data_IF_996793851079
#
_entry.id   IF_996793851079
#
_cell.length_a   1.000
_cell.length_b   1.000
_cell.length_c   1.000
_cell.angle_alpha   90.00
_cell.angle_beta   90.00
_cell.angle_gamma   90.00
#
_symmetry.space_group_name_H-M   'P 1'
#
loop_
_entity.id
_entity.type
_entity.pdbx_description
1 polymer ?
#
# COMPACT_ATOMS: atom_id res chain seq x y z
N UNK A 1 33.50 11.02 -14.00
CA UNK A 1 34.07 11.64 -14.49
C UNK A 1 32.79 12.20 -15.66
N UNK A 2 31.76 13.19 -15.66
CA UNK A 2 30.50 13.35 -16.25
C UNK A 2 31.10 14.61 -17.23
N UNK A 3 31.82 14.19 -18.65
CA UNK A 3 32.17 15.19 -19.24
C UNK A 3 30.64 15.25 -20.11
N UNK A 4 30.55 16.60 -20.59
CA UNK A 4 29.24 17.12 -21.57
C UNK A 4 27.75 17.18 -21.37
N UNK A 5 27.41 18.08 -20.39
CA UNK A 5 26.05 19.25 -20.93
C UNK A 5 25.91 20.41 -20.65
N UNK A 6 26.85 21.10 -21.43
CA UNK A 6 26.60 22.56 -21.80
C UNK A 6 26.29 22.44 -22.98
N UNK A 7 24.72 23.38 -22.28
CA UNK A 7 24.09 23.41 -23.89
C UNK A 7 24.44 24.39 -24.87
N UNK A 8 25.69 24.91 -24.76
CA UNK A 8 25.93 25.49 -26.01
C UNK A 8 26.62 25.08 -26.93
N UNK A 9 26.89 23.66 -26.44
CA UNK A 9 27.52 22.09 -27.52
C UNK A 9 26.45 22.02 -28.60
N UNK A 10 24.89 22.11 -28.38
CA UNK A 10 24.64 21.79 -29.45
C UNK A 10 23.78 22.53 -30.11
N UNK A 11 24.32 24.00 -30.24
CA UNK A 11 24.29 25.21 -30.97
C UNK A 11 25.77 24.95 -31.69
N UNK A 12 26.85 24.70 -31.71
CA UNK A 12 28.42 24.64 -32.21
C UNK A 12 28.35 23.93 -33.93
N UNK A 13 27.92 23.14 -33.93
CA UNK A 13 27.64 22.49 -35.23
C UNK A 13 26.48 23.12 -36.69
N UNK A 14 25.48 23.60 -36.13
CA UNK A 14 24.92 24.38 -37.11
C UNK A 14 25.44 25.90 -37.30
N UNK A 15 26.15 26.90 -36.06
CA UNK A 15 26.51 27.83 -36.65
C UNK A 15 27.89 27.42 -37.16
N UNK A 16 29.07 26.33 -36.81
CA UNK A 16 29.42 26.04 -37.97
C UNK A 16 29.32 25.55 -39.15
N UNK A 17 27.98 25.03 -40.05
CA UNK A 17 27.41 24.99 -40.77
C UNK A 17 27.22 26.17 -42.00
N UNK A 18 26.94 27.30 -41.33
CA UNK A 18 26.70 28.47 -41.58
C UNK A 18 27.44 29.66 -41.48
N UNK A 19 28.74 29.43 -40.98
CA UNK A 19 29.85 29.65 -41.26
C UNK A 19 30.74 29.27 -42.71
N UNK A 20 30.91 28.09 -42.53
CA UNK A 20 31.20 27.40 -43.93
C UNK A 20 30.34 28.16 -45.13
N UNK A 21 28.99 28.00 -44.93
CA UNK A 21 28.07 28.37 -46.11
C UNK A 21 28.80 29.88 -46.55
N UNK A 22 28.76 30.63 -45.14
CA UNK A 22 29.07 31.98 -45.58
C UNK A 22 30.50 32.03 -46.67
N UNK A 23 31.51 31.17 -46.48
CA UNK A 23 32.73 31.54 -46.97
C UNK A 23 32.70 30.67 -48.58
N UNK A 24 31.48 29.56 -48.36
CA UNK A 24 31.46 28.93 -49.91
C UNK A 24 30.88 29.16 -50.78
N UNK A 25 29.38 29.81 -50.43
CA UNK A 25 27.90 30.23 -50.92
C UNK A 25 27.46 29.75 -51.61
N UNK A 26 27.67 28.33 -51.26
CA UNK A 26 26.60 27.03 -51.53
C UNK A 26 25.17 26.96 -51.38
N UNK A 27 24.02 27.18 -51.83
CA UNK A 27 22.77 27.36 -51.12
C UNK A 27 22.53 25.83 -50.78
N UNK A 28 23.13 24.99 -50.36
CA UNK A 28 22.52 23.24 -50.08
C UNK A 28 23.04 23.56 -48.88
N UNK A 29 24.12 24.22 -48.06
CA UNK A 29 24.63 24.20 -46.94
C UNK A 29 23.97 25.34 -45.86
N UNK A 30 23.29 25.76 -46.64
CA UNK A 30 22.23 26.59 -45.99
C UNK A 30 20.59 26.15 -45.68
N UNK A 31 20.26 25.77 -46.39
CA UNK A 31 19.17 24.60 -46.37
C UNK A 31 19.44 23.85 -44.99
N UNK A 32 20.57 22.91 -45.10
CA UNK A 32 21.50 22.39 -44.07
C UNK A 32 21.46 22.22 -42.75
N UNK A 33 21.87 24.05 -43.22
CA UNK A 33 21.97 24.79 -42.14
C UNK A 33 20.92 25.24 -41.04
N UNK A 34 19.97 25.36 -41.39
CA UNK A 34 18.03 26.04 -41.45
C UNK A 34 17.94 24.50 -41.09
N UNK A 35 18.20 23.10 -41.18
CA UNK A 35 17.75 22.07 -40.77
C UNK A 35 17.60 21.37 -39.51
N UNK A 36 19.58 21.56 -39.31
CA UNK A 36 19.95 21.11 -38.22
C UNK A 36 19.54 22.00 -37.01
N UNK A 37 19.32 23.92 -37.32
CA UNK A 37 19.31 24.62 -36.08
C UNK A 37 17.69 24.38 -35.94
N UNK A 38 16.67 24.16 -36.55
CA UNK A 38 15.66 23.64 -36.33
C UNK A 38 15.22 22.62 -35.68
N UNK A 39 16.20 21.52 -36.04
CA UNK A 39 16.00 20.04 -34.93
C UNK A 39 16.44 20.56 -33.25
N UNK A 40 17.45 21.59 -33.51
CA UNK A 40 18.00 22.08 -32.14
C UNK A 40 16.98 22.57 -31.48
N UNK A 41 16.72 23.44 -31.81
CA UNK A 41 15.67 24.44 -31.45
C UNK A 41 14.45 23.42 -31.39
N UNK A 42 13.81 22.69 -31.49
CA UNK A 42 12.60 21.94 -31.08
C UNK A 42 13.24 20.81 -30.15
N UNK A 43 14.74 19.75 -30.00
CA UNK A 43 15.05 19.51 -29.27
C UNK A 43 15.02 20.76 -27.75
N UNK A 44 15.47 21.83 -27.42
CA UNK A 44 15.78 22.35 -26.95
C UNK A 44 14.48 22.90 -25.85
N UNK A 45 13.38 23.33 -27.12
CA UNK A 45 12.66 23.67 -26.54
C UNK A 45 11.36 22.76 -25.67
N UNK A 46 11.97 21.62 -26.39
CA UNK A 46 10.96 20.05 -25.38
C UNK A 46 12.05 19.55 -24.41
N UNK A 47 13.44 19.81 -24.07
CA UNK A 47 13.95 19.68 -22.92
C UNK A 47 13.73 20.88 -21.99
N UNK A 48 13.57 22.01 -22.27
CA UNK A 48 12.96 22.91 -21.50
C UNK A 48 11.57 23.25 -20.85
N UNK A 49 10.65 22.66 -21.87
CA UNK A 49 9.43 21.86 -21.54
C UNK A 49 9.13 21.40 -20.52
N UNK A 50 9.68 19.92 -20.95
CA UNK A 50 10.20 18.82 -19.95
C UNK A 50 11.00 19.37 -18.55
N UNK A 51 11.52 20.00 -18.48
CA UNK A 51 12.19 20.42 -16.93
C UNK A 51 11.18 21.19 -16.53
N UNK A 52 11.08 22.39 -16.79
CA UNK A 52 9.58 23.28 -16.47
C UNK A 52 8.46 22.30 -15.85
N UNK A 53 8.19 21.87 -16.58
CA UNK A 53 7.06 20.57 -16.09
C UNK A 53 7.35 19.86 -14.90
N UNK A 54 9.26 18.90 -14.72
CA UNK A 54 9.58 18.23 -14.03
C UNK A 54 9.77 19.43 -12.69
N UNK A 55 10.20 20.21 -12.51
CA UNK A 55 10.08 21.01 -11.62
C UNK A 55 8.50 21.72 -11.28
N UNK A 56 7.44 22.01 -11.84
CA UNK A 56 6.77 22.13 -11.06
C UNK A 56 5.71 21.38 -10.72
N UNK A 57 6.30 19.93 -10.89
CA UNK A 57 5.99 18.86 -10.37
C UNK A 57 6.54 18.15 -9.15
N UNK A 58 7.69 18.53 -9.15
CA UNK A 58 8.90 18.76 -7.91
C UNK A 58 8.35 19.76 -6.96
N UNK A 59 8.09 20.93 -7.20
CA UNK A 59 7.47 21.96 -6.30
C UNK A 59 5.98 21.48 -5.26
N UNK A 60 5.29 20.58 -6.55
CA UNK A 60 3.95 20.62 -5.74
C UNK A 60 4.33 19.38 -5.46
N UNK A 61 4.62 18.20 -5.60
CA UNK A 61 5.09 17.30 -4.76
C UNK A 61 6.02 18.21 -3.52
N UNK A 62 6.62 18.81 -2.99
CA UNK A 62 7.39 19.32 -2.07
C UNK A 62 6.26 20.41 -1.00
N UNK A 63 5.34 20.69 -1.82
CA UNK A 63 4.22 22.03 -1.27
C UNK A 63 3.03 20.57 -0.44
N UNK A 64 2.91 19.64 -1.17
CA UNK A 64 2.29 18.66 -0.32
C UNK A 64 2.68 17.31 0.05
N UNK A 65 4.41 17.97 0.59
CA UNK A 65 4.83 16.59 0.85
C UNK A 65 4.47 16.22 2.38
N UNK A 66 3.80 16.44 3.04
CA UNK A 66 3.33 15.95 4.23
C UNK A 66 2.09 15.83 4.20
N UNK A 67 1.12 15.14 2.66
CA UNK A 67 0.08 14.20 2.06
C UNK A 67 0.68 12.54 1.76
N UNK A 68 1.94 12.94 1.84
CA UNK A 68 2.71 11.60 1.02
C UNK A 68 3.87 11.07 2.19
N UNK A 69 4.07 9.52 2.03
CA UNK A 69 5.28 9.51 2.88
C UNK A 69 6.26 8.64 1.37
N UNK A 70 6.86 8.75 0.94
CA UNK A 70 7.84 8.09 0.57
C UNK A 70 8.95 7.22 1.09
N UNK A 71 9.11 5.92 0.53
CA UNK A 71 9.83 4.86 0.95
C UNK A 71 11.25 5.64 1.59
N UNK A 72 11.54 6.37 0.74
CA UNK A 72 13.12 7.07 1.15
C UNK A 72 13.37 7.79 2.14
N UNK A 73 11.85 8.20 3.34
CA UNK A 73 11.87 9.01 4.37
C UNK A 73 11.98 7.77 5.45
N UNK A 74 12.18 6.95 5.40
CA UNK A 74 12.20 5.76 6.12
C UNK A 74 12.82 4.57 6.39
N UNK A 75 13.61 4.03 7.13
CA UNK A 75 14.50 3.36 7.60
C UNK A 75 13.81 1.72 7.23
N UNK A 76 14.19 0.89 6.79
CA UNK A 76 13.98 0.06 6.31
C UNK A 76 13.28 -1.29 7.87
N UNK A 77 13.34 -1.52 8.84
CA UNK A 77 12.69 -1.66 9.65
C UNK A 77 11.10 -1.46 9.33
N UNK A 78 11.32 0.14 9.25
CA UNK A 78 10.07 0.95 9.75
C UNK A 78 9.02 0.68 8.35
N UNK A 79 10.08 0.84 6.85
CA UNK A 79 9.27 0.61 5.76
C UNK A 79 8.21 -0.78 6.05
N UNK A 80 9.29 -2.01 6.85
CA UNK A 80 8.46 -3.13 6.54
C UNK A 80 7.38 -3.40 7.38
N UNK A 81 7.21 -2.44 8.76
CA UNK A 81 6.23 -2.37 9.52
C UNK A 81 5.12 -1.51 8.88
N UNK A 82 5.05 -0.52 8.04
CA UNK A 82 4.57 -0.26 7.17
C UNK A 82 4.04 -0.51 6.48
N UNK A 83 4.75 -1.45 5.61
CA UNK A 83 3.78 -2.25 4.27
C UNK A 83 3.02 -3.32 5.09
N UNK A 84 3.36 -4.24 5.91
CA UNK A 84 2.32 -5.01 7.01
C UNK A 84 0.95 -4.47 7.56
N UNK A 85 1.21 -3.18 8.07
CA UNK A 85 -0.15 -2.65 8.29
C UNK A 85 -0.85 -2.38 6.97
N UNK A 86 -0.57 -2.16 5.83
CA UNK A 86 -0.39 -1.64 4.74
C UNK A 86 -1.65 -2.88 4.12
N UNK A 87 -1.03 -4.01 4.08
CA UNK A 87 -1.57 -5.37 3.70
C UNK A 87 -2.58 -6.33 4.22
N UNK A 88 -2.63 -5.68 5.60
CA UNK A 88 -3.39 -6.08 6.56
C UNK A 88 -4.73 -5.59 6.92
N UNK A 89 -4.61 -4.20 6.13
CA UNK A 89 -5.86 -2.95 5.67
C UNK A 89 -6.67 -3.21 4.49
N UNK A 90 -5.73 -3.63 3.52
CA UNK A 90 -6.05 -3.84 2.12
C UNK A 90 -6.75 -5.13 2.26
N UNK A 91 -6.29 -6.49 2.98
CA UNK A 91 -6.86 -8.08 3.24
C UNK A 91 -8.25 -7.89 3.86
N UNK A 92 -8.39 -6.38 4.81
CA UNK A 92 -9.85 -6.50 5.48
C UNK A 92 -11.03 -5.58 4.18
N UNK A 93 -10.18 -4.62 3.64
CA UNK A 93 -11.61 -4.10 2.77
C UNK A 93 -11.53 -4.72 1.26
N UNK A 94 -10.80 -5.70 1.25
CA UNK A 94 -10.69 -6.44 -0.41
C UNK A 94 -11.89 -7.86 0.24
N UNK A 95 -11.73 -8.07 1.65
CA UNK A 95 -12.48 -9.28 2.20
C UNK A 95 -14.10 -9.29 1.01
N UNK A 96 -15.07 -10.30 1.33
CA UNK A 96 -15.90 -10.54 0.80
C UNK A 96 -16.71 -10.20 1.78
N UNK A 97 -16.52 -10.75 2.94
CA UNK A 97 -17.54 -10.51 4.88
C UNK A 97 -17.80 -8.59 4.48
N UNK A 98 -16.54 -7.76 4.45
CA UNK A 98 -16.14 -6.22 4.14
C UNK A 98 -17.08 -6.11 3.36
N UNK A 99 -17.13 -6.18 1.88
CA UNK A 99 -17.84 -5.95 0.62
C UNK A 99 -19.53 -5.92 1.40
N UNK A 100 -19.99 -7.50 1.41
CA UNK A 100 -21.12 -7.55 1.42
C UNK A 100 -21.83 -7.12 3.25
N UNK A 101 -21.46 -6.00 3.46
CA UNK A 101 -21.98 -5.48 4.85
C UNK A 101 -21.90 -6.11 6.08
N UNK A 102 -20.92 -7.22 5.89
CA UNK A 102 -21.24 -8.16 7.64
C UNK A 102 -20.78 -7.79 8.70
N UNK A 103 -19.33 -6.89 8.66
CA UNK A 103 -18.58 -5.83 9.20
C UNK A 103 -18.79 -4.35 9.15
N UNK A 104 -18.47 -3.93 10.29
CA UNK A 104 -18.79 -2.16 10.18
C UNK A 104 -18.08 -1.34 8.64
N UNK A 105 -19.18 -1.14 7.63
CA UNK A 105 -18.09 -0.75 6.72
C UNK A 105 -17.62 0.15 6.58
N UNK A 106 -18.47 1.04 7.02
CA UNK A 106 -18.45 2.83 7.39
C UNK A 106 -16.89 2.55 7.88
N UNK A 107 -17.22 2.66 9.05
CA UNK A 107 -15.94 2.71 10.15
C UNK A 107 -14.63 2.31 9.62
N UNK A 108 -14.71 1.19 9.30
CA UNK A 108 -13.25 0.52 8.39
C UNK A 108 -12.74 1.32 7.30
N UNK A 109 -13.71 1.86 6.62
CA UNK A 109 -13.51 2.80 5.02
C UNK A 109 -12.65 4.02 5.63
N UNK A 110 -13.22 4.97 7.28
CA UNK A 110 -12.54 5.68 7.82
C UNK A 110 -11.02 5.82 8.34
N UNK A 111 -11.34 4.79 9.33
CA UNK A 111 -10.66 4.96 10.69
C UNK A 111 -9.27 3.63 10.30
N UNK A 112 -9.67 2.36 9.35
CA UNK A 112 -8.55 1.72 9.02
C UNK A 112 -7.24 2.54 7.33
N UNK A 113 -7.60 3.28 7.00
CA UNK A 113 -6.99 4.41 6.26
C UNK A 113 -6.10 5.31 6.96
N UNK A 114 -6.70 5.87 8.22
CA UNK A 114 -6.61 6.89 8.89
C UNK A 114 -5.34 5.98 9.61
N UNK A 115 -5.91 5.31 10.57
CA UNK A 115 -4.70 4.19 11.25
C UNK A 115 -3.58 4.10 10.80
N UNK A 116 -3.31 3.59 9.50
CA UNK A 116 -2.17 3.62 8.65
C UNK A 116 -1.41 4.63 8.60
N UNK A 117 -2.12 5.73 7.86
CA UNK A 117 -1.43 7.41 8.10
C UNK A 117 -1.27 7.57 8.95
N UNK A 118 -1.18 7.44 10.09
CA UNK A 118 -0.69 7.91 11.94
C UNK A 118 0.57 7.27 11.96
N UNK A 119 0.00 5.60 12.42
CA UNK A 119 1.54 4.85 11.98
C UNK A 119 2.71 5.50 11.29
N UNK A 120 2.46 5.32 9.65
CA UNK A 120 3.32 5.82 8.88
C UNK A 120 3.76 7.21 9.15
N UNK A 121 2.75 8.04 9.96
CA UNK A 121 4.02 9.60 10.17
C UNK A 121 4.53 9.43 11.34
N UNK A 122 3.86 8.47 12.18
CA UNK A 122 4.68 8.26 13.36
C UNK A 122 6.43 7.53 13.52
N UNK A 123 5.89 6.47 12.18
CA UNK A 123 7.45 5.66 11.43
C UNK A 123 8.65 6.51 10.82
N UNK A 124 7.77 7.56 10.05
CA UNK A 124 8.33 8.81 9.47
C UNK A 124 9.53 9.79 10.59
N UNK A 125 8.62 10.01 11.51
CA UNK A 125 9.17 10.88 13.29
C UNK A 125 10.17 9.90 13.41
N UNK A 126 9.91 8.41 13.56
CA UNK A 126 10.86 7.32 14.53
C UNK A 126 12.41 7.34 13.79
N UNK A 127 11.93 7.28 11.97
CA UNK A 127 13.18 7.51 11.31
C UNK A 127 13.95 8.27 10.89
N UNK A 128 13.89 9.63 11.08
CA UNK A 128 14.29 10.80 11.14
C UNK A 128 14.59 10.84 12.23
N UNK A 129 14.48 10.55 13.55
CA UNK A 129 15.37 10.65 14.86
C UNK A 129 16.04 9.04 15.06
N UNK A 130 16.24 8.10 14.45
CA UNK A 130 17.08 7.18 14.26
C UNK A 130 18.27 7.13 13.56
N UNK A 131 17.83 8.20 12.25
CA UNK A 131 18.92 9.56 11.66
C UNK A 131 19.79 9.98 12.11
N UNK A 132 19.05 10.78 13.00
CA UNK A 132 19.92 11.89 13.80
C UNK A 132 20.55 11.47 14.93
N UNK A 133 19.78 10.20 15.37
CA UNK A 133 20.49 9.90 16.25
C UNK A 133 21.74 9.04 16.08
N UNK A 134 22.02 8.49 15.14
CA UNK A 134 22.82 8.23 14.44
C UNK A 134 24.48 8.96 14.07
N UNK A 135 23.82 10.19 13.96
CA UNK A 135 24.76 10.79 13.28
C UNK A 135 25.26 12.01 14.85
N UNK A 136 24.57 12.11 15.94
CA UNK A 136 24.89 12.35 17.24
C UNK A 136 25.84 11.67 18.13
N UNK A 137 25.77 10.31 17.97
CA UNK A 137 26.56 9.19 18.68
C UNK A 137 27.69 9.12 18.10
N UNK A 138 28.62 9.02 18.86
CA UNK A 138 30.02 8.31 18.35
C UNK A 138 29.85 7.24 18.18
N UNK A 139 30.20 6.19 17.09
CA UNK A 139 30.04 5.10 16.91
C UNK A 139 31.12 4.30 18.41
N UNK A 140 32.00 4.61 18.88
CA UNK A 140 32.49 4.23 19.84
C UNK A 140 32.06 5.40 21.31
N UNK A 141 30.66 4.84 22.22
CA UNK A 141 31.04 6.26 23.04
C UNK A 141 32.35 6.16 23.95
N UNK A 142 32.56 7.12 24.87
CA UNK A 142 33.38 6.87 26.09
C UNK A 142 33.08 6.22 27.02
N UNK A 143 33.32 5.74 27.75
CA UNK A 143 33.30 4.46 28.58
C UNK A 143 32.71 5.67 30.13
N UNK A 144 31.72 5.18 30.86
CA UNK A 144 30.48 5.92 31.65
C UNK A 144 29.86 7.02 30.91
N UNK A 145 29.72 7.24 29.60
CA UNK A 145 28.60 8.07 29.28
C UNK A 145 27.49 7.01 28.41
N UNK A 146 27.31 5.66 28.47
CA UNK A 146 26.26 5.29 27.81
C UNK A 146 25.18 5.05 29.25
N UNK A 147 24.87 5.47 30.40
CA UNK A 147 24.03 6.25 30.97
C UNK A 147 23.20 7.39 30.54
N UNK A 148 23.79 7.92 30.09
CA UNK A 148 23.47 9.28 29.74
C UNK A 148 22.63 9.15 27.94
N UNK A 149 22.66 7.90 27.31
CA UNK A 149 22.33 8.32 26.32
C UNK A 149 20.87 7.08 26.47
N UNK A 150 20.92 6.03 27.69
CA UNK A 150 20.28 5.17 27.97
C UNK A 150 18.55 5.51 27.86
N UNK A 151 18.20 6.82 28.20
CA UNK A 151 16.85 7.08 27.88
C UNK A 151 16.32 7.60 27.11
N UNK A 152 16.83 7.87 25.82
CA UNK A 152 17.19 8.58 24.59
C UNK A 152 16.95 6.97 24.01
N UNK A 153 17.08 6.10 23.53
CA UNK A 153 17.29 4.79 23.03
C UNK A 153 16.22 3.81 23.47
N UNK A 154 15.61 4.11 24.89
CA UNK A 154 14.75 3.58 25.27
C UNK A 154 13.70 3.83 24.68
N UNK A 155 13.19 5.39 24.65
CA UNK A 155 12.09 6.01 24.68
C UNK A 155 12.18 5.59 22.88
N UNK A 156 12.86 5.50 22.01
CA UNK A 156 13.21 5.04 20.63
C UNK A 156 12.65 3.61 20.13
N UNK A 157 13.40 2.71 21.33
CA UNK A 157 12.36 1.29 21.42
C UNK A 157 11.11 1.41 22.03
N UNK A 158 10.80 1.96 23.11
CA UNK A 158 9.58 2.04 23.52
C UNK A 158 8.50 2.55 22.22
N UNK A 159 8.92 3.54 21.34
CA UNK A 159 8.03 4.40 20.51
C UNK A 159 7.89 3.20 19.55
N UNK A 160 9.02 2.15 18.80
CA UNK A 160 8.74 1.05 18.08
C UNK A 160 7.88 -0.27 18.53
N UNK A 161 8.31 -0.42 19.65
CA UNK A 161 7.75 -1.70 20.24
C UNK A 161 5.96 -1.07 20.06
N UNK A 162 5.62 -0.04 20.90
CA UNK A 162 3.82 0.41 20.56
C UNK A 162 3.60 0.41 18.97
N UNK A 163 4.08 0.95 17.84
CA UNK A 163 4.01 1.26 16.80
C UNK A 163 3.55 -0.32 16.38
N UNK A 164 4.84 -1.45 16.55
CA UNK A 164 4.62 -2.65 16.28
C UNK A 164 3.40 -3.62 16.77
N UNK A 165 3.45 -3.45 17.97
CA UNK A 165 1.86 -3.99 18.92
C UNK A 165 0.88 -3.09 18.10
N UNK A 166 0.42 -2.17 17.67
CA UNK A 166 -0.43 -1.47 16.85
C UNK A 166 -0.92 -2.53 15.70
N UNK A 167 0.05 -2.45 14.36
CA UNK A 167 0.40 -3.19 13.48
C UNK A 167 -0.28 -4.69 13.66
N UNK A 168 -0.09 -5.65 14.85
CA UNK A 168 0.13 -6.95 15.08
C UNK A 168 -1.47 -6.74 15.36
N UNK A 169 -2.47 -5.85 16.41
CA UNK A 169 -3.43 -5.90 16.29
C UNK A 169 -3.91 -5.62 15.13
N UNK A 170 -3.74 -5.26 14.39
CA UNK A 170 -4.08 -4.61 12.61
C UNK A 170 -4.29 -6.25 11.89
N UNK A 171 -3.19 -6.85 12.14
CA UNK A 171 -2.74 -8.01 11.20
C UNK A 171 -3.91 -9.38 12.21
N UNK A 172 -4.26 -9.17 13.67
CA UNK A 172 -5.18 -10.12 13.93
C UNK A 172 -6.79 -9.55 13.53
N UNK A 173 -6.88 -8.56 13.25
CA UNK A 173 -8.07 -8.08 12.97
C UNK A 173 -8.03 -8.66 11.69
N UNK A 174 -7.21 -8.50 10.59
CA UNK A 174 -7.36 -9.02 8.86
C UNK A 174 -6.97 -10.76 9.28
N UNK A 175 -6.33 -11.52 9.96
CA UNK A 175 -7.14 -12.43 9.99
C UNK A 175 -7.98 -12.91 10.76
N UNK A 176 -8.61 -12.53 11.04
CA UNK A 176 -9.65 -12.74 11.55
C UNK A 176 -10.80 -12.38 10.44
N UNK A 177 -10.97 -11.52 10.17
CA UNK A 177 -12.04 -11.01 8.68
C UNK A 177 -11.56 -12.36 7.82
N UNK A 178 -10.22 -12.90 7.26
CA UNK A 178 -9.93 -13.93 6.26
C UNK A 178 -10.99 -14.84 6.79
N UNK A 179 -10.78 -15.75 8.64
CA UNK A 179 -11.06 -16.96 8.68
C UNK A 179 -13.26 -16.59 8.39
N UNK A 180 -13.36 -15.54 8.60
CA UNK A 180 -14.77 -15.35 8.42
C UNK A 180 -14.91 -15.01 6.96
N UNK A 181 -14.45 -14.83 6.29
CA UNK A 181 -14.63 -14.83 4.74
C UNK A 181 -14.23 -16.30 4.20
N UNK A 182 -13.78 -17.30 4.89
CA UNK A 182 -13.29 -18.62 4.52
C UNK A 182 -14.71 -19.20 5.04
N UNK A 183 -15.32 -19.02 6.07
CA UNK A 183 -16.81 -19.47 6.82
C UNK A 183 -17.82 -18.59 5.50
N UNK A 184 -17.97 -17.54 5.38
CA UNK A 184 -18.58 -16.46 4.51
C UNK A 184 -18.93 -17.35 3.19
N UNK A 185 -17.71 -17.79 2.34
CA UNK A 185 -18.02 -18.44 1.37
C UNK A 185 -18.74 -19.82 1.35
N UNK A 186 -18.37 -20.34 2.25
CA UNK A 186 -18.95 -21.94 2.68
C UNK A 186 -20.76 -21.68 2.69
N UNK A 187 -20.69 -20.87 3.34
CA UNK A 187 -22.44 -20.40 3.75
C UNK A 187 -23.01 -20.40 2.75
N UNK A 188 -22.15 -19.40 1.74
CA UNK A 188 -22.91 -18.99 0.52
C UNK A 188 -23.02 -19.88 -0.30
N UNK A 189 -22.18 -21.17 -0.35
CA UNK A 189 -22.82 -22.51 -0.96
C UNK A 189 -23.62 -23.36 -0.62
N UNK A 190 -23.45 -23.54 0.57
CA UNK A 190 -25.04 -24.05 1.09
C UNK A 190 -25.90 -23.28 0.96
N UNK A 191 -26.03 -22.27 0.69
CA UNK A 191 -27.49 -21.19 0.59
C UNK A 191 -27.86 -21.41 -0.82
N UNK A 192 -27.17 -21.72 -1.93
CA UNK A 192 -26.86 -21.95 -2.98
C UNK A 192 -27.75 -23.22 -3.28
N UNK A 193 -26.80 -23.92 -2.75
CA UNK A 193 -27.30 -25.58 -2.50
C UNK A 193 -28.20 -26.06 -2.14
N UNK A 194 -28.90 -25.14 -0.68
CA UNK A 194 -30.70 -25.17 -0.22
C UNK A 194 -31.60 -24.66 -0.96
N UNK A 195 -31.34 -23.78 -2.11
CA UNK A 195 -32.20 -22.89 -2.52
C UNK A 195 -32.41 -23.97 -4.14
N UNK A 196 -31.29 -25.07 -4.31
CA UNK A 196 -32.21 -25.99 -5.01
C UNK A 196 -32.78 -27.51 -4.49
N UNK A 197 -32.90 -27.57 -3.08
CA UNK A 197 -33.20 -28.19 -2.22
C UNK A 197 -34.84 -29.01 -2.93
N UNK A 198 -35.27 -28.15 -3.15
CA UNK A 198 -37.02 -28.71 -3.67
C UNK A 198 -36.51 -29.61 -5.08
N UNK A 199 -35.93 -29.45 -5.85
CA UNK A 199 -35.86 -30.32 -7.17
C UNK A 199 -34.88 -31.35 -6.55
N UNK A 200 -33.99 -31.46 -5.66
CA UNK A 200 -33.53 -32.94 -5.10
C UNK A 200 -34.69 -33.52 -4.46
N UNK A 201 -35.82 -33.15 -3.85
CA UNK A 201 -36.84 -33.59 -3.04
C UNK A 201 -37.58 -33.99 -3.80
N UNK A 202 -37.86 -33.80 -4.99
CA UNK A 202 -38.39 -33.64 -5.79
C UNK A 202 -38.21 -35.19 -6.67
N UNK A 203 -37.29 -35.15 -7.28
CA UNK A 203 -35.82 -36.12 -7.47
C UNK A 203 -35.94 -37.22 -7.10
N UNK A 204 -35.90 -37.22 -5.69
CA UNK A 204 -35.66 -38.21 -4.44
C UNK A 204 -37.38 -38.79 -4.42
N UNK A 205 -38.31 -37.93 -4.47
CA UNK A 205 -39.88 -38.74 -4.38
C UNK A 205 -40.03 -39.34 -5.47
N UNK A 206 -39.26 -39.53 -6.61
CA UNK A 206 -39.49 -39.95 -7.69
C UNK A 206 -38.81 -40.88 -7.85
N UNK A 207 -37.84 -41.46 -7.30
CA UNK A 207 -36.91 -42.25 -7.47
C UNK A 207 -36.44 -43.37 -6.49
N UNK A 208 -36.97 -42.79 -5.01
CA UNK A 208 -36.00 -43.71 -3.79
C UNK A 208 -37.90 -43.87 -3.32
N UNK A 209 -38.17 -45.29 -2.65
CA UNK A 209 -39.43 -46.19 -1.50
C UNK A 209 -37.86 -46.52 -0.86
N UNK A 210 -37.34 -45.89 0.06
CA UNK A 210 -36.45 -46.34 1.66
C UNK A 210 -36.06 -44.77 2.29
N UNK A 211 -36.13 -45.39 3.35
CA UNK A 211 -35.49 -44.52 4.92
C UNK A 211 -34.54 -44.03 4.87
N UNK A 212 -33.06 -44.68 3.98
CA UNK A 212 -31.82 -44.13 3.85
C UNK A 212 -32.09 -43.29 2.92
N UNK A 213 -32.79 -42.59 2.29
CA UNK A 213 -32.63 -41.25 1.70
C UNK A 213 -33.11 -40.34 3.25
N UNK A 214 -33.87 -40.47 3.63
CA UNK A 214 -34.21 -39.37 5.06
C UNK A 214 -33.34 -39.11 6.12
N UNK A 215 -32.35 -40.33 6.07
CA UNK A 215 -30.93 -40.37 6.87
C UNK A 215 -30.10 -39.22 6.64
N UNK A 216 -29.72 -39.63 4.97
CA UNK A 216 -28.87 -38.48 4.06
C UNK A 216 -29.56 -37.33 4.24
N UNK A 217 -30.69 -36.61 4.10
CA UNK A 217 -30.78 -35.91 4.08
C UNK A 217 -31.22 -35.00 5.45
N UNK A 218 -31.36 -35.79 6.34
CA UNK A 218 -31.25 -35.16 7.68
C UNK A 218 -29.55 -34.85 7.87
N UNK A 219 -28.52 -35.80 8.29
CA UNK A 219 -27.54 -35.40 7.91
C UNK A 219 -26.83 -34.10 7.16
N UNK A 220 -27.60 -33.64 5.78
CA UNK A 220 -26.74 -32.69 5.03
C UNK A 220 -27.50 -31.31 5.90
N UNK A 221 -28.61 -31.62 6.47
CA UNK A 221 -29.13 -30.45 7.20
C UNK A 221 -28.36 -29.74 8.34
N UNK A 222 -28.48 -31.48 9.04
CA UNK A 222 -27.61 -31.01 10.38
C UNK A 222 -26.13 -30.40 10.14
N UNK A 223 -25.26 -30.94 8.86
CA UNK A 223 -24.05 -29.96 8.27
C UNK A 223 -24.43 -29.15 8.27
N UNK A 224 -25.54 -28.44 7.58
CA UNK A 224 -25.53 -26.84 7.25
C UNK A 224 -26.04 -26.21 8.45
N UNK A 225 -26.36 -26.33 8.99
CA UNK A 225 -27.00 -25.74 10.65
C UNK A 225 -25.50 -25.73 11.65
N UNK A 226 -24.75 -26.66 11.37
CA UNK A 226 -23.45 -26.33 11.53
C UNK A 226 -22.11 -25.26 11.07
N UNK A 227 -22.60 -25.76 9.90
CA UNK A 227 -21.45 -24.51 9.22
C UNK A 227 -22.36 -22.78 9.73
N UNK A 228 -23.86 -22.80 9.37
CA UNK A 228 -24.48 -21.41 9.67
C UNK A 228 -23.97 -20.83 11.26
N UNK A 229 -24.14 -21.52 12.10
CA UNK A 229 -23.39 -21.60 13.84
C UNK A 229 -22.00 -21.18 13.41
N UNK A 230 -21.38 -21.55 13.05
CA UNK A 230 -19.67 -21.60 12.74
C UNK A 230 -19.61 -19.75 11.75
N UNK A 231 -20.05 -19.95 11.09
CA UNK A 231 -20.31 -18.35 10.44
C UNK A 231 -21.14 -17.24 11.47
N UNK A 232 -22.24 -17.24 11.89
CA UNK A 232 -22.27 -16.27 13.47
C UNK A 232 -21.03 -16.10 14.48
N UNK A 233 -20.77 -17.34 14.76
CA UNK A 233 -19.14 -16.74 15.48
C UNK A 233 -18.32 -16.70 14.93
N UNK A 234 -17.80 -16.83 13.78
CA UNK A 234 -16.89 -16.33 12.50
C UNK A 234 -16.79 -14.28 12.73
N UNK A 235 -18.35 -13.85 12.44
CA UNK A 235 -18.57 -12.91 12.37
C UNK A 235 -18.31 -11.97 14.09
N UNK A 236 -18.97 -12.56 14.79
CA UNK A 236 -19.28 -12.03 16.18
C UNK A 236 -17.79 -11.74 16.64
N UNK A 237 -16.63 -13.12 16.33
CA UNK A 237 -15.34 -12.66 16.47
C UNK A 237 -14.31 -11.69 16.02
N UNK A 238 -15.07 -11.06 14.26
CA UNK A 238 -14.28 -10.69 13.59
C UNK A 238 -14.81 -9.00 14.28
N UNK A 239 -15.89 -9.51 14.78
CA UNK A 239 -16.43 -7.64 15.05
C UNK A 239 -15.94 -7.26 16.45
N UNK A 240 -15.78 -8.35 17.05
CA UNK A 240 -14.99 -8.66 18.51
C UNK A 240 -13.38 -8.08 18.62
N UNK A 241 -12.72 -8.26 17.27
CA UNK A 241 -10.69 -8.40 16.97
C UNK A 241 -11.14 -6.84 16.43
N UNK A 242 -12.22 -6.03 15.62
CA UNK A 242 -11.90 -4.84 15.31
C UNK A 242 -12.77 -3.44 16.21
N UNK A 243 -13.60 -4.45 17.49
CA UNK A 243 -13.52 -3.29 18.98
C UNK A 243 -12.55 -3.02 19.68
N UNK A 244 -11.38 -4.60 19.49
CA UNK A 244 -10.26 -3.83 20.73
C UNK A 244 -9.38 -3.68 19.68
N UNK A 245 -9.39 -3.38 18.44
CA UNK A 245 -8.89 -2.44 17.90
C UNK A 245 -8.44 -0.77 18.13
N UNK A 246 -10.36 -0.65 18.02
CA UNK A 246 -10.40 0.92 18.17
C UNK A 246 -10.42 1.31 19.76
N UNK A 247 -10.68 0.13 20.54
CA UNK A 247 -10.32 0.89 21.69
C UNK A 247 -9.01 0.50 22.51
N UNK A 248 -8.15 0.94 21.71
CA UNK A 248 -6.57 0.96 22.13
C UNK A 248 -6.45 2.19 21.80
N UNK A 249 -6.67 2.98 22.99
CA UNK A 249 -6.52 4.66 22.41
C UNK A 249 -5.01 4.93 22.24
N UNK A 250 -4.71 6.24 21.63
CA UNK A 250 -3.47 7.05 21.03
C UNK A 250 -2.46 7.61 22.82
N UNK A 251 -2.46 6.52 23.59
CA UNK A 251 -1.33 7.09 24.25
C UNK A 251 -0.14 7.39 24.06
#
# INVERSE_FOLDING_TARGET
MDTTHNPAMLFVLPAFLLLIFMVTGSEGLFVAGLGVGMIVLIRWMAMDSTYRSTRRRLRLAQAHAERYILPEDLDYPCQMLLRRAQNAVEAIMNSKVHKAGLIDTIENRVSLPEEVWQIGERLRRLSSMHAEHGKLIPRELPPGMEDAFKPYTSALDAAWTSLSQRVRHLEKYAKQVLKADKVYHAHQRLERLAAKTPEYQQLLAETVRDEMAHERIRELSDQAAHVRKLFEESILQARQAAGELLRSPLT
#
